data_IF_379421966212
#
_entry.id   IF_379421966212
#
_cell.length_a   1.000
_cell.length_b   1.000
_cell.length_c   1.000
_cell.angle_alpha   90.00
_cell.angle_beta   90.00
_cell.angle_gamma   90.00
#
_symmetry.space_group_name_H-M   'P 1'
#
loop_
_entity.id
_entity.type
_entity.pdbx_description
1 polymer ?
#
# COMPACT_ATOMS: atom_id res chain seq x y z
N UNK A 1 16.79 -26.57 16.04
CA UNK A 1 15.68 -26.02 15.61
C UNK A 1 15.73 -24.48 15.72
N UNK A 2 15.76 -23.87 14.26
CA UNK A 2 15.34 -22.55 14.16
C UNK A 2 15.29 -22.52 12.26
N UNK A 3 14.26 -22.70 11.95
CA UNK A 3 14.16 -23.08 10.40
C UNK A 3 14.70 -21.08 9.84
N UNK A 4 15.54 -21.16 9.30
CA UNK A 4 15.62 -19.72 8.02
C UNK A 4 14.95 -19.59 6.88
N UNK A 5 13.91 -19.24 7.13
CA UNK A 5 13.22 -18.48 6.08
C UNK A 5 13.39 -17.56 5.09
N UNK A 6 13.81 -18.20 4.00
CA UNK A 6 14.03 -17.45 3.15
C UNK A 6 14.24 -15.70 3.29
N UNK A 7 15.47 -15.03 3.02
CA UNK A 7 15.81 -13.73 2.13
C UNK A 7 14.84 -13.93 1.06
N UNK A 8 13.82 -13.13 1.06
CA UNK A 8 13.36 -12.26 -0.47
C UNK A 8 14.55 -10.76 -0.23
N UNK A 9 14.74 -10.88 -1.53
CA UNK A 9 16.05 -9.51 -1.46
C UNK A 9 14.79 -8.58 -1.97
N UNK A 10 14.67 -7.48 -0.99
CA UNK A 10 13.67 -6.52 -1.39
C UNK A 10 14.69 -5.51 -1.86
N UNK A 11 14.63 -5.06 -2.71
CA UNK A 11 15.36 -4.33 -3.50
C UNK A 11 15.44 -2.94 -2.84
N UNK A 12 16.61 -2.25 -2.80
CA UNK A 12 17.30 -1.00 -2.92
C UNK A 12 15.90 0.10 -1.86
N UNK A 13 16.60 0.40 -1.20
CA UNK A 13 16.45 1.47 -0.17
C UNK A 13 17.13 2.72 -0.50
N UNK A 14 17.14 3.73 -1.07
CA UNK A 14 18.14 5.13 -1.12
C UNK A 14 18.06 5.48 0.17
N UNK A 15 18.69 5.73 1.08
CA UNK A 15 18.94 6.12 2.22
C UNK A 15 18.80 7.99 2.31
N UNK A 16 17.38 8.07 2.20
CA UNK A 16 17.24 9.77 2.18
C UNK A 16 16.79 9.85 3.73
N UNK A 17 17.63 10.83 4.14
CA UNK A 17 17.39 11.55 5.82
C UNK A 17 15.62 12.28 5.89
N UNK A 18 14.65 12.10 5.72
CA UNK A 18 13.53 12.50 5.64
C UNK A 18 12.31 11.85 6.53
N UNK A 19 11.26 12.78 6.90
CA UNK A 19 9.97 11.99 7.81
C UNK A 19 9.61 10.87 7.04
N UNK A 20 9.52 10.63 5.71
CA UNK A 20 9.14 9.43 4.72
C UNK A 20 10.37 8.10 5.48
N UNK A 21 11.43 8.56 5.60
CA UNK A 21 12.23 7.31 5.83
C UNK A 21 12.17 6.76 7.22
N UNK A 22 11.86 7.71 8.12
CA UNK A 22 11.20 7.13 10.01
C UNK A 22 9.89 6.40 9.60
N UNK A 23 8.83 7.23 8.68
CA UNK A 23 7.05 5.85 8.53
C UNK A 23 8.13 4.90 7.95
N UNK A 24 8.58 5.11 7.13
CA UNK A 24 9.25 3.46 6.31
C UNK A 24 9.07 2.57 7.05
N UNK A 25 10.91 2.82 7.90
CA UNK A 25 11.16 2.27 9.03
C UNK A 25 10.41 1.66 10.14
N UNK A 26 9.38 2.10 10.52
CA UNK A 26 8.66 2.14 11.65
C UNK A 26 7.62 0.63 11.26
N UNK A 27 6.67 1.30 9.49
CA UNK A 27 6.32 0.06 9.19
C UNK A 27 7.09 -1.35 8.63
N UNK A 28 8.04 -1.07 8.25
CA UNK A 28 9.24 -2.41 8.15
C UNK A 28 8.94 -3.19 8.95
N UNK A 29 9.42 -2.32 10.22
CA UNK A 29 10.03 -3.10 11.53
C UNK A 29 8.51 -3.53 12.12
N UNK A 30 7.58 -3.20 11.77
CA UNK A 30 6.41 -3.40 12.72
C UNK A 30 5.11 -4.59 11.65
N UNK A 31 5.27 -4.41 10.77
CA UNK A 31 4.18 -4.99 9.81
C UNK A 31 4.77 -5.66 8.96
N UNK A 32 6.36 -5.57 8.64
CA UNK A 32 7.01 -6.41 7.66
C UNK A 32 6.45 -6.75 6.07
N UNK A 33 6.13 -5.90 5.95
CA UNK A 33 5.35 -6.13 4.19
C UNK A 33 5.81 -6.41 3.26
N UNK A 34 5.28 -6.94 2.23
CA UNK A 34 5.63 -7.70 1.20
C UNK A 34 5.41 -6.60 -0.13
N UNK A 35 5.02 -5.55 0.05
CA UNK A 35 5.60 -4.50 -0.44
C UNK A 35 5.03 -3.19 0.24
N UNK A 36 5.71 -1.83 0.50
CA UNK A 36 6.05 -0.46 1.12
C UNK A 36 5.83 0.41 -0.03
N UNK A 37 5.31 1.91 -0.17
CA UNK A 37 5.29 2.21 -0.99
C UNK A 37 5.05 3.81 -0.42
N UNK A 38 6.04 4.99 -0.34
CA UNK A 38 5.15 6.10 0.16
C UNK A 38 5.51 7.43 -0.86
N UNK A 39 4.01 7.93 -1.03
CA UNK A 39 4.19 8.93 -2.58
C UNK A 39 3.42 10.43 -1.16
N UNK A 40 4.47 10.90 -1.97
CA UNK A 40 4.38 12.65 -1.13
C UNK A 40 3.24 13.51 -2.07
N UNK A 41 1.78 13.80 -1.67
CA UNK A 41 1.42 14.14 -2.94
C UNK A 41 0.97 15.52 -2.28
N UNK A 42 2.00 16.34 -1.41
CA UNK A 42 1.82 17.59 -1.35
C UNK A 42 1.58 18.55 -2.21
N UNK A 43 2.17 18.19 -3.48
CA UNK A 43 2.05 18.81 -4.46
C UNK A 43 1.15 19.72 -5.46
N UNK A 44 -0.22 19.21 -5.44
CA UNK A 44 -1.00 19.20 -5.91
C UNK A 44 -2.39 20.28 -5.82
N UNK A 45 -1.99 21.21 -4.92
CA UNK A 45 -2.66 22.04 -4.75
C UNK A 45 -2.18 23.47 -3.89
N UNK A 46 -2.51 24.77 -4.71
CA UNK A 46 -2.38 25.99 -4.69
C UNK A 46 -2.64 26.07 -2.85
N UNK A 47 -1.23 25.51 -1.93
CA UNK A 47 -1.03 25.73 -0.71
C UNK A 47 0.10 26.29 -0.98
N UNK A 48 0.94 27.25 0.47
CA UNK A 48 2.44 27.50 -0.32
C UNK A 48 3.33 26.09 -0.28
N UNK A 49 4.17 26.43 -0.93
CA UNK A 49 5.35 25.86 -1.37
C UNK A 49 6.09 24.46 -0.56
N UNK A 50 5.37 24.58 0.67
CA UNK A 50 6.14 23.69 1.75
C UNK A 50 5.31 23.11 2.61
N UNK A 51 4.06 22.86 2.43
CA UNK A 51 3.63 22.30 3.50
C UNK A 51 3.13 20.89 3.28
N UNK A 52 4.22 20.00 3.91
CA UNK A 52 4.54 18.37 3.76
C UNK A 52 3.30 18.08 4.57
N UNK A 53 2.12 18.35 4.26
CA UNK A 53 0.72 17.73 4.83
C UNK A 53 -0.04 16.24 4.08
N UNK A 54 0.18 16.29 2.65
CA UNK A 54 -0.33 14.88 2.74
C UNK A 54 0.79 13.37 1.95
N UNK A 55 0.49 12.77 2.83
CA UNK A 55 1.42 11.74 2.10
C UNK A 55 0.35 11.20 1.51
N UNK A 56 0.58 9.60 1.08
CA UNK A 56 -0.07 8.33 0.55
C UNK A 56 0.49 7.53 0.93
N UNK A 57 0.66 6.20 1.64
CA UNK A 57 1.00 4.66 2.12
C UNK A 57 0.16 3.47 1.63
N UNK A 58 0.95 3.08 0.95
CA UNK A 58 0.32 1.67 -0.09
C UNK A 58 1.65 0.66 0.81
N UNK A 59 0.55 -0.13 1.50
CA UNK A 59 1.22 -1.26 2.63
C UNK A 59 0.28 -2.21 2.01
N UNK A 60 1.47 -3.91 1.84
CA UNK A 60 0.86 -4.92 1.59
C UNK A 60 1.49 -5.91 2.49
N UNK A 61 0.60 -6.04 3.57
CA UNK A 61 0.85 -7.07 4.32
C UNK A 61 0.11 -8.19 4.79
N UNK A 62 0.34 -9.66 5.42
CA UNK A 62 -0.40 -10.64 6.01
C UNK A 62 -1.10 -9.99 6.58
N UNK A 63 -0.68 -9.04 7.75
CA UNK A 63 -0.93 -8.52 9.08
C UNK A 63 -2.62 -7.84 8.85
N UNK A 64 -2.95 -7.13 7.84
CA UNK A 64 -3.66 -7.05 7.40
C UNK A 64 -5.15 -7.90 7.29
N UNK A 65 -4.83 -9.34 6.79
CA UNK A 65 -5.94 -10.17 6.57
C UNK A 65 -6.65 -10.21 7.82
N UNK A 66 -8.12 -10.10 7.57
CA UNK A 66 -9.16 -10.82 8.56
C UNK A 66 -9.30 -9.07 9.83
N UNK A 67 -8.64 -7.74 9.26
CA UNK A 67 -8.79 -6.67 9.42
C UNK A 67 -9.60 -5.78 9.32
N UNK A 68 -10.33 -5.17 9.56
CA UNK A 68 -11.34 -4.05 9.07
C UNK A 68 -10.63 -2.64 8.63
N UNK A 69 -11.18 -2.31 7.55
CA UNK A 69 -10.45 -0.89 7.14
C UNK A 69 -10.29 -0.20 7.90
N UNK A 70 -11.39 0.21 9.09
CA UNK A 70 -10.97 1.11 9.86
C UNK A 70 -9.97 0.50 11.04
N UNK A 71 -9.44 -0.78 11.70
CA UNK A 71 -8.88 -1.07 12.14
C UNK A 71 -7.25 -1.30 11.75
N UNK A 72 -7.08 -1.23 10.50
CA UNK A 72 -6.09 -1.01 9.85
C UNK A 72 -5.61 0.29 9.87
N UNK A 73 -6.47 1.54 9.43
CA UNK A 73 -6.24 2.61 9.58
C UNK A 73 -5.75 3.39 10.84
N UNK A 74 -6.20 2.66 12.07
CA UNK A 74 -5.99 3.05 13.62
C UNK A 74 -4.93 2.60 13.66
N UNK A 75 -4.34 0.73 13.43
CA UNK A 75 -2.98 0.45 13.59
C UNK A 75 -1.64 1.51 13.02
N UNK A 76 -2.18 1.72 11.54
CA UNK A 76 -0.97 2.54 10.83
C UNK A 76 -1.05 4.53 12.16
N UNK A 77 -1.91 4.53 11.95
CA UNK A 77 -2.14 6.03 12.69
C UNK A 77 -1.30 5.62 13.86
N UNK A 78 -1.44 5.11 14.75
CA UNK A 78 -0.66 4.91 16.27
C UNK A 78 0.58 4.39 15.84
N UNK A 79 0.80 3.94 15.35
CA UNK A 79 2.75 3.38 15.31
C UNK A 79 3.29 5.31 14.34
N UNK A 80 2.17 6.10 13.60
CA UNK A 80 3.02 6.91 13.06
C UNK A 80 2.33 8.46 13.50
N UNK A 81 1.95 7.70 14.74
CA UNK A 81 1.07 9.43 15.90
C UNK A 81 2.09 9.84 16.07
N UNK A 82 3.65 9.54 16.55
CA UNK A 82 4.65 10.13 16.56
C UNK A 82 5.46 11.56 15.54
N UNK A 83 4.66 10.58 14.32
CA UNK A 83 5.64 11.59 13.04
C UNK A 83 4.48 12.84 12.67
N UNK A 84 3.19 12.48 12.72
CA UNK A 84 2.09 13.02 12.57
C UNK A 84 2.21 14.20 13.61
N UNK A 85 2.19 13.85 14.47
CA UNK A 85 2.71 15.19 15.58
C UNK A 85 3.34 16.08 15.38
N UNK A 86 4.62 15.66 14.50
CA UNK A 86 5.71 16.37 13.89
C UNK A 86 5.46 17.38 12.52
N UNK A 87 4.43 17.57 11.75
CA UNK A 87 3.85 18.25 11.04
C UNK A 87 3.43 17.42 9.80
N UNK A 88 2.64 16.52 9.79
CA UNK A 88 1.87 15.94 8.88
C UNK A 88 0.34 16.04 9.28
N UNK A 89 -0.09 16.86 8.47
CA UNK A 89 -1.80 16.85 8.77
C UNK A 89 -2.74 16.18 8.14
N UNK A 90 -2.52 15.08 6.97
CA UNK A 90 -3.14 13.98 6.23
C UNK A 90 -2.14 12.98 6.21
N UNK A 91 -2.45 12.06 6.13
CA UNK A 91 -1.74 10.31 5.60
C UNK A 91 -2.99 9.78 5.15
N UNK A 92 -2.77 9.36 3.68
CA UNK A 92 -3.77 8.68 3.34
C UNK A 92 -3.09 7.09 3.05
N UNK A 93 -4.25 6.07 3.82
CA UNK A 93 -3.39 4.87 4.11
C UNK A 93 -3.77 3.93 2.72
N UNK A 94 -3.29 3.01 2.35
CA UNK A 94 -3.90 2.04 1.69
C UNK A 94 -3.49 0.72 2.02
N UNK A 95 -3.93 -0.15 2.27
CA UNK A 95 -3.86 -1.13 2.94
C UNK A 95 -4.46 -2.55 2.30
N UNK A 96 -3.25 -3.22 1.67
CA UNK A 96 -3.77 -4.18 0.71
C UNK A 96 -3.43 -5.78 1.30
N UNK A 97 -4.00 -7.27 0.90
CA UNK A 97 -3.26 -8.72 1.48
C UNK A 97 -1.91 -8.79 0.49
N UNK A 98 -1.38 -9.42 0.36
CA UNK A 98 -0.67 -9.82 -0.73
C UNK A 98 -1.31 -10.70 -1.88
N UNK A 99 -2.06 -11.62 -1.64
CA UNK A 99 -2.66 -11.88 -2.27
C UNK A 99 -3.76 -11.22 -3.47
N UNK A 100 -4.35 -9.98 -2.75
CA UNK A 100 -5.58 -9.21 -3.37
C UNK A 100 -4.03 -8.13 -4.47
N UNK A 101 -2.79 -7.89 -4.08
CA UNK A 101 -2.20 -7.42 -4.61
C UNK A 101 -1.48 -8.41 -5.94
N UNK A 102 -1.21 -9.22 -5.74
CA UNK A 102 -0.79 -10.26 -6.78
C UNK A 102 -1.68 -10.40 -7.75
N UNK A 103 -3.26 -10.42 -7.13
CA UNK A 103 -4.36 -10.74 -8.41
C UNK A 103 -4.09 -9.24 -9.28
N UNK A 104 -3.89 -8.41 -8.24
CA UNK A 104 -3.65 -7.00 -9.53
C UNK A 104 -2.73 -6.83 -10.30
N UNK A 105 -1.75 -7.49 -10.47
CA UNK A 105 -0.17 -7.20 -10.89
C UNK A 105 -0.36 -8.32 -12.13
N UNK A 106 -0.96 -9.57 -11.66
CA UNK A 106 -1.29 -10.89 -12.45
C UNK A 106 -2.26 -11.02 -13.13
N UNK A 107 -2.94 -10.13 -13.82
CA UNK A 107 -4.10 -10.38 -14.45
C UNK A 107 -3.66 -10.19 -16.13
N UNK A 108 -3.11 -11.94 -16.43
CA UNK A 108 -3.31 -11.85 -17.85
C UNK A 108 -4.61 -12.22 -18.08
N UNK A 109 -4.83 -11.12 -19.09
CA UNK A 109 -6.78 -11.31 -19.21
C UNK A 109 -7.40 -12.21 -19.46
N UNK A 110 -8.41 -12.72 -19.29
CA UNK A 110 -9.14 -14.19 -19.06
C UNK A 110 -9.64 -13.30 -20.20
N UNK A 111 -9.40 -14.53 -21.60
CA UNK A 111 -9.65 -14.73 -22.60
C UNK A 111 -11.28 -14.33 -22.91
N UNK A 112 -12.09 -13.56 -23.36
CA UNK A 112 -13.23 -13.34 -23.68
C UNK A 112 -13.43 -14.82 -24.60
N UNK A 113 -14.50 -15.44 -23.93
CA UNK A 113 -14.91 -16.54 -24.55
C UNK A 113 -16.09 -16.55 -25.76
N UNK A 114 -15.47 -16.38 -27.14
CA UNK A 114 -16.15 -16.12 -28.09
C UNK A 114 -16.89 -17.91 -28.66
N UNK A 115 -18.06 -17.46 -28.43
CA UNK A 115 -18.80 -18.72 -29.37
C UNK A 115 -20.18 -18.68 -28.46
N UNK A 116 -21.39 -18.10 -29.35
CA UNK A 116 -21.89 -18.92 -30.20
C UNK A 116 -23.18 -18.33 -30.92
N UNK A 117 -22.91 -18.36 -32.43
CA UNK A 117 -24.28 -17.43 -32.92
C UNK A 117 -25.68 -17.99 -32.50
N UNK A 118 -26.56 -17.65 -32.38
CA UNK A 118 -28.36 -18.06 -33.08
C UNK A 118 -29.06 -17.04 -33.42
N UNK A 119 -28.66 -17.22 -34.76
CA UNK A 119 -29.87 -16.69 -35.44
C UNK A 119 -31.32 -16.93 -34.99
N UNK A 120 -32.43 -17.03 -34.60
CA UNK A 120 -33.88 -17.32 -34.79
C UNK A 120 -34.82 -16.19 -34.80
N UNK A 121 -35.33 -15.08 -35.47
CA UNK A 121 -36.84 -15.68 -36.40
C UNK A 121 -37.89 -15.37 -35.44
N UNK A 122 -39.08 -15.18 -36.04
CA UNK A 122 -40.35 -15.07 -35.28
C UNK A 122 -40.53 -13.95 -34.26
N UNK A 123 -41.53 -13.08 -34.48
CA UNK A 123 -42.90 -13.16 -35.74
C UNK A 123 -43.16 -11.84 -36.09
#
# INVERSE_FOLDING_TARGET
MNHLKLLRCFSTTTIKNTIQSSIEKKLLETFKPTHLEILNESYMHSVPKNSETHFKVVIVSEAFVNKSMLSQHRLVNEILSDELKSGVHALSIHTSTPENWNKLNVSPSPSCMGGSKRQSKDH
#
